data_IF_716477730552
#
_entry.id   IF_716477730552
#
_cell.length_a   1.000
_cell.length_b   1.000
_cell.length_c   1.000
_cell.angle_alpha   90.00
_cell.angle_beta   90.00
_cell.angle_gamma   90.00
#
_symmetry.space_group_name_H-M   'P 1'
#
loop_
_entity.id
_entity.type
_entity.pdbx_description
1 polymer ?
#
# COMPACT_ATOMS: atom_id res chain seq x y z
N UNK A 1 74.46 -10.43 52.17
CA UNK A 1 73.80 -11.60 52.28
C UNK A 1 72.40 -11.79 52.80
N UNK A 2 71.59 -12.87 52.01
CA UNK A 2 71.93 -14.24 51.00
C UNK A 2 70.76 -14.11 49.87
N UNK A 3 71.05 -14.14 48.75
CA UNK A 3 70.06 -15.19 47.68
C UNK A 3 68.96 -15.88 48.34
N UNK A 4 67.80 -15.93 47.54
CA UNK A 4 67.08 -17.46 47.08
C UNK A 4 66.17 -16.94 46.56
N UNK A 5 66.29 -17.67 45.15
CA UNK A 5 65.06 -17.72 44.08
C UNK A 5 64.16 -18.78 44.85
N UNK A 6 62.60 -18.57 44.14
CA UNK A 6 61.68 -19.73 43.88
C UNK A 6 60.38 -18.97 42.74
N UNK A 7 60.65 -19.77 41.68
CA UNK A 7 60.13 -19.76 40.96
C UNK A 7 58.91 -20.79 40.94
N UNK A 8 57.29 -20.37 40.60
CA UNK A 8 56.57 -21.17 40.29
C UNK A 8 55.36 -21.10 39.39
N UNK A 9 55.78 -21.54 38.02
CA UNK A 9 54.44 -21.93 37.49
C UNK A 9 53.62 -22.08 37.97
N UNK A 10 52.43 -21.76 37.88
CA UNK A 10 51.15 -22.55 38.19
C UNK A 10 49.91 -21.95 37.46
N UNK A 11 49.34 -22.34 35.99
CA UNK A 11 48.98 -22.59 34.67
C UNK A 11 46.80 -22.30 35.70
N UNK A 12 46.10 -21.29 35.73
CA UNK A 12 45.27 -21.34 36.06
C UNK A 12 44.02 -20.44 35.00
N UNK A 13 43.67 -21.34 33.93
CA UNK A 13 42.37 -21.14 33.22
C UNK A 13 41.77 -19.73 32.82
N UNK A 14 42.31 -18.79 31.90
CA UNK A 14 41.23 -18.21 31.38
C UNK A 14 40.06 -18.75 30.99
N UNK A 15 38.82 -19.04 31.87
CA UNK A 15 37.57 -18.95 31.82
C UNK A 15 37.45 -18.50 30.66
N UNK A 16 37.25 -18.77 29.24
CA UNK A 16 36.95 -18.06 27.75
C UNK A 16 35.24 -18.18 28.09
N UNK A 17 34.63 -17.04 28.72
CA UNK A 17 33.18 -16.83 28.58
C UNK A 17 32.99 -17.57 27.10
N UNK A 18 32.36 -18.58 27.00
CA UNK A 18 31.95 -18.64 25.52
C UNK A 18 30.50 -18.19 26.04
N UNK A 19 30.42 -16.87 26.11
CA UNK A 19 28.62 -16.59 25.34
C UNK A 19 28.00 -17.43 24.42
N UNK A 20 27.22 -18.40 24.68
CA UNK A 20 26.63 -18.87 23.77
C UNK A 20 25.98 -18.11 22.97
N UNK A 21 26.37 -17.75 21.66
CA UNK A 21 25.85 -16.93 20.56
C UNK A 21 24.62 -18.14 20.07
N UNK A 22 23.42 -17.75 21.22
CA UNK A 22 21.98 -18.25 20.04
C UNK A 22 22.46 -17.80 18.86
N UNK A 23 22.70 -18.95 17.93
CA UNK A 23 22.13 -18.64 16.94
C UNK A 23 21.21 -17.56 16.22
N UNK A 24 21.02 -16.19 16.09
CA UNK A 24 20.18 -15.44 15.54
C UNK A 24 19.21 -15.97 14.77
N UNK A 25 18.17 -16.11 14.63
CA UNK A 25 17.06 -17.28 13.47
C UNK A 25 17.22 -15.81 12.66
N UNK A 26 16.89 -15.91 11.50
CA UNK A 26 17.04 -15.26 9.79
C UNK A 26 18.11 -15.10 9.73
N UNK A 27 19.05 -15.85 9.59
CA UNK A 27 20.15 -16.11 8.91
C UNK A 27 19.87 -17.34 7.55
N UNK A 28 20.82 -17.56 6.55
CA UNK A 28 20.97 -18.48 5.67
C UNK A 28 20.60 -19.81 5.71
N UNK A 29 20.75 -20.23 7.59
CA UNK A 29 20.55 -21.34 7.43
C UNK A 29 19.90 -22.05 8.62
N UNK A 30 18.76 -20.86 8.69
CA UNK A 30 17.80 -20.73 9.74
C UNK A 30 16.87 -19.51 9.46
N UNK A 31 16.45 -19.44 8.40
CA UNK A 31 15.53 -18.28 7.43
C UNK A 31 14.34 -18.14 8.85
N UNK A 32 13.46 -16.92 9.26
CA UNK A 32 12.45 -17.09 9.13
C UNK A 32 11.61 -17.29 8.79
N UNK A 33 10.08 -17.43 8.67
CA UNK A 33 8.90 -18.43 7.51
C UNK A 33 8.08 -17.19 7.19
N UNK A 34 7.61 -16.51 6.37
CA UNK A 34 6.66 -15.03 6.51
C UNK A 34 5.81 -16.45 5.60
N UNK A 35 4.59 -16.49 6.31
CA UNK A 35 3.89 -16.50 4.86
C UNK A 35 2.77 -15.39 4.20
N UNK A 36 3.33 -15.27 2.78
CA UNK A 36 2.52 -14.32 1.76
C UNK A 36 1.15 -14.86 1.35
N UNK A 37 0.42 -13.68 1.95
CA UNK A 37 -0.82 -13.84 0.67
C UNK A 37 -0.82 -12.55 -0.06
N UNK A 38 -0.78 -12.76 -1.15
CA UNK A 38 -1.21 -11.64 -2.60
C UNK A 38 -2.81 -11.44 -3.13
N UNK A 39 -3.16 -10.50 -3.59
CA UNK A 39 -4.61 -10.34 -3.95
C UNK A 39 -4.70 -10.75 -5.74
N UNK A 40 -3.41 -10.52 -6.05
CA UNK A 40 -3.54 -10.45 -8.21
C UNK A 40 -2.18 -10.84 -8.26
N UNK A 41 -1.35 -11.55 -7.57
CA UNK A 41 0.23 -12.14 -7.51
C UNK A 41 1.02 -10.95 -7.32
N UNK A 42 2.29 -11.19 -7.62
CA UNK A 42 3.61 -10.40 -7.11
C UNK A 42 3.27 -8.95 -8.23
N UNK A 43 3.76 -8.20 -7.26
CA UNK A 43 3.73 -6.52 -7.60
C UNK A 43 5.09 -6.20 -7.47
N UNK A 44 5.47 -4.96 -7.53
CA UNK A 44 6.54 -4.46 -7.17
C UNK A 44 6.94 -3.93 -5.88
N UNK A 45 5.45 -4.05 -5.02
CA UNK A 45 5.59 -4.31 -3.56
C UNK A 45 6.00 -5.01 -3.04
N UNK A 46 5.93 -6.57 -3.20
CA UNK A 46 6.46 -7.95 -3.17
C UNK A 46 8.14 -7.61 -3.27
N UNK A 47 8.75 -6.84 -5.10
CA UNK A 47 9.97 -6.96 -4.94
C UNK A 47 10.30 -5.84 -3.91
N UNK A 48 10.05 -5.16 -3.51
CA UNK A 48 10.48 -4.01 -2.85
C UNK A 48 10.25 -4.22 -1.27
N UNK A 49 9.98 -5.38 -0.56
CA UNK A 49 9.44 -6.32 0.12
C UNK A 49 10.94 -6.83 0.96
N UNK A 50 10.96 -8.07 -0.61
CA UNK A 50 11.74 -8.90 -0.51
C UNK A 50 13.18 -8.01 -0.58
N UNK A 51 13.72 -7.28 -1.48
CA UNK A 51 15.12 -6.55 -1.63
C UNK A 51 15.47 -5.74 -0.48
N UNK A 52 14.08 -5.20 0.27
CA UNK A 52 14.57 -4.48 1.40
C UNK A 52 14.81 -5.40 2.60
N UNK A 53 14.31 -6.73 2.74
CA UNK A 53 14.28 -7.77 3.74
C UNK A 53 15.85 -8.33 3.32
N UNK A 54 16.58 -8.57 2.44
CA UNK A 54 17.66 -9.35 1.51
C UNK A 54 19.04 -8.08 2.15
N UNK A 55 18.80 -6.43 1.44
CA UNK A 55 19.43 -5.63 1.62
C UNK A 55 20.11 -5.20 3.51
N UNK A 56 19.11 -5.87 4.30
CA UNK A 56 19.32 -5.77 5.86
C UNK A 56 19.47 -6.76 6.33
N UNK A 57 20.42 -8.17 5.95
CA UNK A 57 20.60 -9.60 5.91
C UNK A 57 19.56 -10.39 6.67
N UNK A 58 18.58 -9.64 6.96
CA UNK A 58 17.33 -10.67 7.08
C UNK A 58 16.62 -12.20 5.98
N UNK A 59 17.60 -13.09 6.62
CA UNK A 59 16.93 -14.29 5.65
C UNK A 59 15.44 -14.44 5.57
N UNK A 60 14.77 -15.12 4.85
CA UNK A 60 13.36 -15.51 5.21
C UNK A 60 13.07 -16.53 3.79
N UNK A 61 12.10 -17.42 4.50
CA UNK A 61 11.53 -18.93 3.59
C UNK A 61 10.32 -18.59 3.42
N UNK A 62 9.73 -17.94 2.48
CA UNK A 62 8.33 -17.63 1.89
C UNK A 62 7.54 -18.78 1.64
N UNK A 63 6.32 -18.79 2.31
CA UNK A 63 4.58 -19.59 2.15
C UNK A 63 4.35 -18.52 1.16
N UNK A 64 4.00 -19.18 -0.50
CA UNK A 64 3.02 -17.82 -1.27
C UNK A 64 2.04 -18.53 -1.51
N UNK A 65 1.13 -17.66 -1.23
CA UNK A 65 -0.46 -17.51 -1.44
C UNK A 65 -0.81 -16.64 -2.42
N UNK A 66 -1.70 -17.01 -3.19
CA UNK A 66 -2.48 -15.56 -4.24
C UNK A 66 -4.03 -16.19 -4.16
N UNK A 67 -4.47 -15.07 -3.57
CA UNK A 67 -6.00 -15.08 -3.56
C UNK A 67 -6.99 -14.90 -5.42
N UNK A 68 -5.71 -14.64 -6.00
CA UNK A 68 -6.32 -14.60 -7.54
C UNK A 68 -7.70 -14.04 -7.25
N UNK A 69 -7.62 -12.23 -7.26
CA UNK A 69 -8.76 -12.05 -6.93
C UNK A 69 -9.78 -12.27 -6.35
N UNK A 70 -9.92 -13.59 -5.93
CA UNK A 70 -10.99 -13.80 -5.01
C UNK A 70 -10.51 -14.09 -3.59
N UNK A 71 -11.48 -13.03 -2.38
CA UNK A 71 -11.16 -12.93 -0.76
C UNK A 71 -12.24 -14.16 -0.50
N UNK A 72 -12.70 -15.03 -0.87
CA UNK A 72 -13.48 -16.43 -0.53
C UNK A 72 -12.54 -17.45 -0.03
N UNK A 73 -11.73 -17.56 -0.85
CA UNK A 73 -10.14 -18.58 -0.34
C UNK A 73 -9.60 -18.01 1.26
N UNK A 74 -10.00 -16.92 1.57
CA UNK A 74 -9.21 -16.23 2.66
C UNK A 74 -9.36 -17.88 4.37
N UNK A 75 -10.57 -18.15 4.07
CA UNK A 75 -10.63 -19.36 5.67
C UNK A 75 -9.67 -19.84 5.11
N UNK A 76 -9.40 -20.99 3.98
CA UNK A 76 -8.33 -22.01 3.85
C UNK A 76 -6.95 -21.80 4.19
N UNK A 77 -7.11 -20.21 3.78
CA UNK A 77 -5.30 -19.72 4.08
C UNK A 77 -5.33 -19.39 5.52
N UNK A 78 -5.95 -18.64 6.59
CA UNK A 78 -6.35 -19.06 7.95
C UNK A 78 -5.98 -19.93 8.21
N UNK A 79 -6.70 -21.54 7.88
CA UNK A 79 -6.87 -22.63 8.85
C UNK A 79 -4.96 -22.97 8.10
N UNK A 80 -4.72 -22.91 7.14
CA UNK A 80 -3.27 -23.06 6.83
C UNK A 80 -2.06 -22.55 7.53
N UNK A 81 -2.24 -21.10 7.41
CA UNK A 81 -1.51 -20.32 8.66
C UNK A 81 -1.48 -20.99 10.47
N UNK A 82 -2.66 -21.41 11.00
CA UNK A 82 -2.42 -22.00 12.01
C UNK A 82 -1.85 -23.29 12.11
N UNK A 83 -1.95 -24.13 10.86
CA UNK A 83 -1.27 -25.11 10.62
C UNK A 83 0.16 -24.84 11.18
N UNK A 84 0.80 -24.34 9.97
CA UNK A 84 2.18 -24.20 9.61
C UNK A 84 3.04 -23.17 10.72
N UNK A 85 2.14 -22.50 11.78
CA UNK A 85 2.63 -20.84 12.75
C UNK A 85 3.77 -20.54 12.17
N UNK A 86 4.14 -19.48 11.16
CA UNK A 86 4.84 -18.95 10.27
C UNK A 86 5.33 -17.81 11.35
N UNK A 87 6.74 -17.35 11.66
CA UNK A 87 6.92 -16.45 12.41
C UNK A 87 6.15 -14.75 11.96
N UNK A 88 5.08 -14.81 10.61
CA UNK A 88 5.00 -13.52 10.67
C UNK A 88 3.64 -13.58 8.68
N UNK A 89 3.04 -13.16 9.02
CA UNK A 89 1.83 -13.02 7.93
C UNK A 89 2.01 -11.81 7.26
N UNK A 90 2.79 -11.85 5.75
CA UNK A 90 2.35 -10.70 5.38
C UNK A 90 0.83 -11.08 4.40
N UNK A 91 0.02 -9.59 4.10
CA UNK A 91 -0.84 -9.30 3.61
C UNK A 91 -0.99 -8.47 2.68
N UNK A 92 -1.32 -8.83 1.26
CA UNK A 92 -1.50 -7.39 0.34
C UNK A 92 -2.86 -7.45 0.35
N UNK A 93 -3.08 -5.55 0.48
CA UNK A 93 -4.07 -5.05 0.04
C UNK A 93 -5.63 -4.69 1.15
N UNK A 94 -6.58 -4.36 1.64
CA UNK A 94 -7.78 -4.68 2.38
C UNK A 94 -8.33 -5.44 2.68
N UNK A 95 -8.94 -6.36 1.30
CA UNK A 95 -9.88 -7.43 1.63
C UNK A 95 -9.37 -8.68 1.97
N UNK A 96 -7.91 -9.12 1.54
CA UNK A 96 -6.90 -10.26 1.87
C UNK A 96 -6.71 -9.42 3.70
N UNK A 97 -6.46 -8.56 4.09
CA UNK A 97 -6.26 -8.10 5.68
C UNK A 97 -7.17 -8.20 6.27
N UNK A 98 -8.33 -8.04 5.92
CA UNK A 98 -9.76 -8.19 6.27
C UNK A 98 -9.72 -9.92 6.95
N UNK A 99 -9.72 -10.63 5.63
CA UNK A 99 -10.15 -12.24 5.91
C UNK A 99 -8.84 -12.92 6.71
N UNK A 100 -7.81 -11.99 6.79
CA UNK A 100 -6.84 -12.81 7.61
C UNK A 100 -6.67 -12.18 9.29
N UNK A 101 -6.92 -11.07 9.03
CA UNK A 101 -7.37 -10.38 10.65
C UNK A 101 -8.44 -10.42 11.14
N UNK A 102 -9.39 -10.22 10.40
CA UNK A 102 -10.82 -9.49 10.68
C UNK A 102 -10.74 -8.51 10.71
N UNK A 103 -12.15 -7.71 11.97
CA UNK A 103 -12.46 -6.43 12.25
C UNK A 103 -11.89 -6.55 13.69
N UNK A 104 -11.33 -5.20 14.19
CA UNK A 104 -10.84 -5.35 15.64
C UNK A 104 -11.62 -5.59 16.64
N UNK A 105 -12.98 -4.75 16.29
CA UNK A 105 -14.02 -5.21 17.23
C UNK A 105 -14.90 -6.13 17.13
N UNK A 106 -13.93 -7.41 16.07
CA UNK A 106 -15.52 -8.75 16.12
C UNK A 106 -15.83 -9.16 17.27
N UNK A 107 -16.62 -9.32 17.74
CA UNK A 107 -16.93 -10.21 18.81
C UNK A 107 -16.28 -11.77 18.85
N UNK A 108 -16.12 -12.42 17.71
CA UNK A 108 -15.47 -13.51 17.76
C UNK A 108 -14.18 -13.19 16.59
N UNK A 109 -12.88 -13.73 17.30
CA UNK A 109 -11.95 -13.91 16.53
C UNK A 109 -11.40 -15.04 16.54
N UNK A 110 -12.18 -16.21 16.50
CA UNK A 110 -12.06 -17.63 16.16
C UNK A 110 -11.92 -18.42 14.44
N UNK A 111 -12.02 -17.25 13.55
CA UNK A 111 -12.38 -17.25 12.13
C UNK A 111 -10.87 -16.86 11.58
N UNK A 112 -10.07 -15.81 12.44
CA UNK A 112 -8.81 -15.16 12.26
C UNK A 112 -7.59 -15.23 12.59
N UNK A 113 -6.48 -14.83 12.29
CA UNK A 113 -4.97 -15.13 12.96
C UNK A 113 -5.46 -13.59 13.91
N UNK A 114 -4.52 -13.96 15.18
CA UNK A 114 -4.91 -13.11 16.63
C UNK A 114 -3.62 -12.95 17.12
N UNK A 115 -3.06 -14.18 16.68
CA UNK A 115 -1.82 -14.47 17.97
C UNK A 115 -0.36 -14.57 16.99
N UNK A 116 -0.64 -14.41 15.49
CA UNK A 116 0.63 -14.51 14.77
C UNK A 116 0.62 -12.79 14.37
N UNK A 117 1.86 -12.41 14.51
CA UNK A 117 1.55 -10.88 13.79
C UNK A 117 1.21 -11.09 12.37
N UNK A 118 0.94 -9.87 12.10
CA UNK A 118 0.49 -9.29 10.43
C UNK A 118 0.99 -8.20 9.83
N UNK A 119 1.94 -8.10 9.01
CA UNK A 119 2.19 -6.88 8.13
C UNK A 119 1.17 -7.24 6.91
N UNK A 120 0.56 -5.82 6.81
CA UNK A 120 -0.24 -5.48 5.53
C UNK A 120 0.24 -4.48 4.58
N UNK A 121 0.86 -4.63 3.38
CA UNK A 121 0.97 -3.94 2.40
C UNK A 121 0.02 -3.24 1.70
N UNK A 122 -0.25 -1.83 1.12
CA UNK A 122 -1.02 -1.48 0.40
C UNK A 122 -2.86 -1.53 0.74
N UNK A 123 -2.95 -1.29 2.08
CA UNK A 123 -4.01 -0.95 2.51
C UNK A 123 -4.30 0.82 2.77
N UNK A 124 -5.44 1.00 2.07
CA UNK A 124 -5.89 2.03 1.98
C UNK A 124 -7.00 2.82 2.91
N UNK A 125 -7.28 2.53 3.64
CA UNK A 125 -7.98 3.12 5.09
C UNK A 125 -8.29 1.92 5.99
N UNK A 126 -7.15 1.51 6.72
CA UNK A 126 -7.39 0.59 7.74
C UNK A 126 -8.02 0.73 9.37
N UNK A 127 -7.99 1.86 9.48
CA UNK A 127 -9.13 2.21 10.49
C UNK A 127 -11.00 2.44 10.31
N UNK A 128 -11.05 2.76 8.67
CA UNK A 128 -12.66 2.74 8.22
C UNK A 128 -12.64 1.73 7.97
N UNK A 129 -11.88 0.75 7.48
CA UNK A 129 -12.45 -0.69 7.16
C UNK A 129 -12.41 -1.50 8.50
N UNK A 130 -12.27 -0.90 10.17
CA UNK A 130 -11.98 -1.40 10.85
C UNK A 130 -11.05 -2.65 11.51
N UNK A 131 -9.56 -2.65 10.82
CA UNK A 131 -8.51 -3.35 10.97
C UNK A 131 -7.92 -3.06 12.27
N UNK A 132 -7.82 -1.79 12.59
CA UNK A 132 -7.29 -1.05 13.71
C UNK A 132 -8.25 0.06 14.26
N UNK A 133 -7.66 0.27 15.57
CA UNK A 133 -8.84 1.29 16.10
C UNK A 133 -7.89 2.87 15.71
N UNK A 134 -6.80 2.81 15.63
CA UNK A 134 -5.69 3.45 15.58
C UNK A 134 -4.60 3.57 14.37
N UNK A 135 -4.24 4.39 14.21
CA UNK A 135 -2.69 4.09 13.36
C UNK A 135 -1.51 4.32 14.09
N UNK A 136 -1.32 5.36 15.14
CA UNK A 136 -0.48 5.44 16.17
C UNK A 136 0.23 4.16 17.23
N UNK A 137 -1.19 3.64 17.72
CA UNK A 137 -1.12 2.41 18.59
C UNK A 137 -2.22 1.40 17.82
N UNK A 138 -1.59 0.79 16.75
CA UNK A 138 -2.72 -0.20 16.64
C UNK A 138 -3.13 -1.21 17.36
N UNK A 139 -2.84 -1.45 18.80
CA UNK A 139 -3.29 -2.27 19.90
C UNK A 139 -3.85 -3.71 19.77
N UNK A 140 -3.25 -4.26 18.76
CA UNK A 140 -3.58 -5.82 17.91
C UNK A 140 -2.33 -5.92 17.36
N UNK A 141 -2.10 -7.72 16.96
CA UNK A 141 -1.29 -8.41 15.92
C UNK A 141 -1.20 -7.76 14.56
N UNK A 142 -1.36 -6.41 14.14
CA UNK A 142 -1.33 -5.77 13.06
C UNK A 142 -0.92 -4.68 12.67
N UNK A 143 -0.19 -4.65 12.03
CA UNK A 143 0.38 -3.07 11.56
C UNK A 143 0.94 -2.74 10.07
N UNK A 144 1.18 -2.30 9.27
CA UNK A 144 1.87 -2.39 8.08
C UNK A 144 2.12 -0.74 7.71
N UNK A 145 1.58 -0.65 6.44
CA UNK A 145 1.85 0.19 5.46
C UNK A 145 0.75 0.72 4.49
N UNK A 146 0.79 1.83 4.54
CA UNK A 146 -0.83 2.73 3.84
C UNK A 146 0.12 3.63 2.37
N UNK A 147 -0.60 3.03 1.77
CA UNK A 147 -0.03 3.59 0.50
C UNK A 147 -0.36 4.62 -0.26
N UNK A 148 -1.92 5.15 0.11
CA UNK A 148 -2.67 6.33 0.02
C UNK A 148 -2.16 7.41 0.14
N UNK A 149 -1.80 8.54 -0.42
CA UNK A 149 -1.69 9.71 -0.28
C UNK A 149 -2.92 10.70 -0.12
N UNK A 150 -2.57 11.86 1.09
CA UNK A 150 -3.43 12.20 1.81
C UNK A 150 -4.44 13.11 0.49
N UNK A 151 -5.42 12.73 0.03
CA UNK A 151 -6.21 13.60 -1.30
C UNK A 151 -6.08 15.29 -1.48
N UNK A 152 -6.11 15.91 -0.54
CA UNK A 152 -5.86 17.19 -0.40
C UNK A 152 -4.10 17.67 -1.25
N UNK A 153 -3.57 16.65 -0.15
CA UNK A 153 -2.33 16.81 -1.04
C UNK A 153 -2.06 16.46 -2.69
N UNK A 154 -2.82 15.39 -3.00
CA UNK A 154 -3.23 14.98 -4.65
C UNK A 154 -3.55 16.06 -5.12
N UNK A 155 -4.54 16.85 -4.64
CA UNK A 155 -5.32 18.32 -5.40
C UNK A 155 -4.71 18.89 -5.14
N UNK A 156 -3.49 19.30 -4.05
CA UNK A 156 -2.76 20.51 -4.31
C UNK A 156 -1.44 20.40 -5.78
N UNK A 157 -0.92 19.06 -5.64
CA UNK A 157 -0.64 19.00 -6.50
C UNK A 157 -1.16 18.93 -8.24
N UNK A 158 -2.28 18.31 -8.07
CA UNK A 158 -2.70 18.29 -9.54
C UNK A 158 -3.51 20.34 -9.38
N UNK A 159 -3.51 20.79 -9.09
CA UNK A 159 -3.38 22.25 -8.88
C UNK A 159 -2.42 22.87 -9.74
N UNK A 160 -0.83 22.48 -8.45
CA UNK A 160 0.36 23.23 -9.49
C UNK A 160 0.60 22.21 -10.81
N UNK A 161 -0.20 21.60 -11.36
CA UNK A 161 0.32 21.27 -12.80
C UNK A 161 -0.77 22.07 -13.52
N UNK A 162 -1.75 22.37 -12.95
CA UNK A 162 -2.56 23.41 -14.03
C UNK A 162 -4.25 23.47 -12.83
N UNK A 163 -3.84 24.70 -12.44
CA UNK A 163 -5.36 25.00 -11.95
C UNK A 163 -6.57 24.82 -12.45
N UNK A 164 -7.63 24.24 -11.09
CA UNK A 164 -8.89 24.11 -12.04
C UNK A 164 -10.13 24.62 -10.54
N UNK A 165 -11.26 24.62 -11.06
CA UNK A 165 -12.45 25.08 -10.33
C UNK A 165 -13.84 24.26 -10.28
N UNK A 166 -13.60 22.97 -11.45
CA UNK A 166 -14.21 21.95 -11.82
C UNK A 166 -13.58 20.48 -11.67
N UNK A 167 -13.92 19.73 -10.55
CA UNK A 167 -13.57 18.60 -10.14
C UNK A 167 -14.38 17.10 -10.61
N UNK A 168 -13.90 16.31 -11.56
CA UNK A 168 -14.91 15.08 -12.25
C UNK A 168 -14.36 14.24 -11.49
N UNK A 169 -15.46 13.30 -10.76
CA UNK A 169 -15.19 12.27 -10.18
C UNK A 169 -16.14 11.17 -11.20
N UNK A 170 -15.41 9.75 -11.10
CA UNK A 170 -16.08 8.16 -11.55
C UNK A 170 -16.30 7.43 -10.56
N UNK A 171 -17.40 6.92 -9.29
CA UNK A 171 -16.91 6.01 -8.31
C UNK A 171 -17.96 5.18 -8.27
N UNK A 172 -17.40 4.37 -7.69
CA UNK A 172 -18.68 3.33 -6.88
C UNK A 172 -19.08 3.09 -5.88
N UNK A 173 -20.55 2.99 -5.80
CA UNK A 173 -21.19 3.80 -4.75
C UNK A 173 -21.54 2.56 -3.83
N UNK A 174 -20.98 1.24 -4.41
CA UNK A 174 -22.02 0.33 -2.95
C UNK A 174 -19.50 -0.03 -2.40
N UNK A 175 -18.47 0.50 -3.04
CA UNK A 175 -17.74 0.66 -2.09
C UNK A 175 -17.69 1.59 -0.87
N UNK A 176 -17.22 1.37 0.21
CA UNK A 176 -16.98 2.19 1.16
C UNK A 176 -15.66 2.88 1.49
N UNK A 177 -14.82 2.94 0.84
CA UNK A 177 -13.81 3.48 0.70
C UNK A 177 -13.68 4.72 -0.29
N UNK A 178 -14.76 4.23 -1.71
CA UNK A 178 -14.72 5.31 -2.56
C UNK A 178 -15.75 6.74 -2.02
N UNK A 179 -17.25 6.12 -1.42
CA UNK A 179 -17.53 7.05 -0.52
C UNK A 179 -16.74 7.74 0.08
N UNK A 180 -15.86 7.07 1.10
CA UNK A 180 -15.20 7.99 1.44
C UNK A 180 -14.31 9.18 1.34
N UNK A 181 -13.81 8.88 -0.12
CA UNK A 181 -13.15 9.74 -0.85
C UNK A 181 -13.65 10.70 -1.15
N UNK A 182 -15.02 10.59 -1.89
CA UNK A 182 -16.12 11.67 -2.35
C UNK A 182 -16.09 12.60 -1.50
N UNK A 183 -17.02 12.35 0.27
CA UNK A 183 -17.21 13.17 1.22
C UNK A 183 -16.28 13.70 1.39
N UNK A 184 -15.04 13.42 0.96
CA UNK A 184 -13.84 13.75 1.99
C UNK A 184 -13.24 15.23 0.99
N UNK A 185 -13.74 14.63 -0.24
CA UNK A 185 -13.33 15.89 -1.56
C UNK A 185 -14.66 17.13 -1.43
N UNK A 186 -15.62 16.40 -0.98
CA UNK A 186 -16.85 17.47 -0.84
C UNK A 186 -16.10 18.76 0.45
N UNK A 187 -15.97 17.88 1.37
CA UNK A 187 -15.33 19.04 2.57
C UNK A 187 -14.07 19.84 2.50
N UNK A 188 -13.47 19.30 1.19
CA UNK A 188 -12.36 19.77 0.61
C UNK A 188 -12.65 20.90 -0.16
N UNK A 189 -13.69 21.17 -1.05
CA UNK A 189 -14.40 21.98 -2.05
C UNK A 189 -14.32 23.75 -1.04
N UNK A 190 -14.75 24.02 -0.30
CA UNK A 190 -14.67 25.33 -0.03
C UNK A 190 -13.39 25.43 0.42
N UNK A 191 -12.12 24.49 0.90
CA UNK A 191 -11.00 25.32 1.05
C UNK A 191 -9.88 25.37 0.00
N UNK A 192 -10.09 24.68 -1.02
CA UNK A 192 -9.85 24.58 -1.96
C UNK A 192 -9.97 25.21 -3.40
N UNK A 193 -11.24 25.83 -3.06
CA UNK A 193 -11.81 26.66 -4.47
C UNK A 193 -12.77 25.76 -5.58
N UNK A 194 -13.22 24.37 -4.98
CA UNK A 194 -13.74 24.00 -7.14
C UNK A 194 -14.89 23.72 -6.12
N UNK A 195 -15.83 23.00 -7.64
CA UNK A 195 -17.05 22.44 -7.22
C UNK A 195 -16.56 20.72 -7.71
N UNK A 196 -16.98 19.92 -7.07
CA UNK A 196 -17.55 18.38 -7.57
C UNK A 196 -18.54 17.86 -8.75
N UNK A 197 -18.10 17.84 -9.64
CA UNK A 197 -18.74 16.56 -10.77
C UNK A 197 -18.80 15.14 -10.84
N UNK A 198 -19.57 15.12 -10.14
CA UNK A 198 -19.64 13.25 -9.58
C UNK A 198 -20.46 12.42 -10.50
N UNK A 199 -20.28 11.12 -11.01
CA UNK A 199 -20.75 10.03 -11.35
C UNK A 199 -20.79 9.22 -10.80
N UNK A 200 -21.57 8.24 -10.42
CA UNK A 200 -21.33 6.54 -10.16
C UNK A 200 -21.47 5.51 -11.46
N UNK A 201 -20.78 4.53 -11.11
CA UNK A 201 -20.40 3.31 -12.02
C UNK A 201 -22.12 2.60 -11.92
N UNK A 202 -22.60 2.22 -13.16
CA UNK A 202 -24.14 1.81 -12.79
C UNK A 202 -23.89 0.10 -11.95
N UNK A 203 -24.46 -0.18 -11.16
CA UNK A 203 -24.88 -1.57 -10.50
C UNK A 203 -25.79 -2.15 -11.14
N UNK A 204 -25.58 -3.56 -11.75
CA UNK A 204 -25.86 -4.46 -12.21
C UNK A 204 -25.37 -5.91 -11.91
N UNK A 205 -26.71 -6.89 -10.82
CA UNK A 205 -26.65 -7.75 -9.85
C UNK A 205 -26.24 -7.53 -8.98
N UNK A 206 -25.70 -6.53 -8.54
CA UNK A 206 -25.03 -5.79 -7.22
C UNK A 206 -23.66 -5.92 -7.10
N UNK A 207 -23.18 -5.15 -8.71
CA UNK A 207 -21.52 -5.71 -8.58
C UNK A 207 -21.36 -4.05 -9.50
N UNK A 208 -20.66 -3.48 -9.43
CA UNK A 208 -19.93 -2.72 -10.37
C UNK A 208 -20.07 -3.03 -11.72
N UNK A 209 -20.42 -2.03 -12.93
CA UNK A 209 -20.08 -2.43 -14.33
C UNK A 209 -19.50 -1.24 -14.91
N UNK A 210 -18.81 -1.57 -15.98
CA UNK A 210 -17.84 -0.64 -17.07
C UNK A 210 -19.00 0.17 -17.87
N UNK A 211 -20.16 -0.62 -18.16
CA UNK A 211 -21.12 -0.13 -19.02
C UNK A 211 -21.70 1.13 -19.21
N UNK A 212 -22.01 1.74 -20.24
CA UNK A 212 -22.14 3.27 -20.20
C UNK A 212 -20.97 4.18 -19.83
N UNK A 213 -19.80 3.70 -19.57
CA UNK A 213 -18.68 4.71 -18.88
C UNK A 213 -18.35 5.43 -19.82
N UNK A 214 -18.13 5.43 -21.10
CA UNK A 214 -18.31 6.67 -22.10
C UNK A 214 -19.18 7.51 -22.00
N UNK A 215 -20.57 7.29 -21.65
CA UNK A 215 -21.71 8.63 -21.45
C UNK A 215 -21.31 8.90 -19.60
N UNK A 216 -21.07 8.31 -18.94
CA UNK A 216 -20.82 9.18 -17.81
C UNK A 216 -19.35 9.95 -17.71
N UNK A 217 -18.76 9.72 -18.16
CA UNK A 217 -17.29 10.45 -18.89
C UNK A 217 -17.36 11.77 -19.80
N UNK A 218 -18.59 11.85 -20.67
CA UNK A 218 -19.30 12.68 -21.50
C UNK A 218 -20.09 13.88 -20.61
N UNK A 219 -21.13 13.13 -19.52
CA UNK A 219 -21.49 13.86 -18.58
C UNK A 219 -20.65 14.65 -18.11
N UNK A 220 -20.07 14.39 -17.08
CA UNK A 220 -18.62 14.53 -16.47
C UNK A 220 -17.79 16.12 -17.23
N UNK A 221 -17.86 15.86 -18.26
CA UNK A 221 -17.05 16.77 -19.26
C UNK A 221 -18.06 18.03 -19.37
N UNK A 222 -19.69 17.10 -19.83
CA UNK A 222 -20.63 18.25 -19.93
C UNK A 222 -21.18 19.12 -18.48
N UNK A 223 -20.72 18.51 -17.57
CA UNK A 223 -20.68 19.43 -16.10
C UNK A 223 -19.79 20.41 -15.90
N UNK A 224 -18.58 20.52 -16.56
CA UNK A 224 -17.70 21.43 -16.83
C UNK A 224 -16.44 20.79 -16.33
N UNK A 225 -16.48 19.27 -15.80
CA UNK A 225 -15.32 19.23 -15.62
C UNK A 225 -13.96 19.69 -16.22
N UNK A 226 -12.94 20.05 -15.37
CA UNK A 226 -11.42 20.47 -16.22
C UNK A 226 -10.52 19.22 -15.94
N UNK A 227 -10.61 18.37 -15.10
CA UNK A 227 -9.78 17.13 -14.36
C UNK A 227 -10.73 15.63 -14.15
N UNK A 228 -10.27 14.68 -14.56
CA UNK A 228 -11.03 14.04 -13.84
C UNK A 228 -10.00 13.00 -12.71
N UNK A 229 -10.69 13.33 -11.93
CA UNK A 229 -9.68 12.53 -10.63
C UNK A 229 -10.13 11.11 -10.32
N UNK A 230 -9.16 9.88 -10.87
CA UNK A 230 -9.14 8.66 -10.40
C UNK A 230 -9.02 8.16 -8.68
N UNK A 231 -9.84 8.29 -8.63
CA UNK A 231 -9.56 7.87 -7.01
C UNK A 231 -9.27 6.77 -6.78
N UNK A 232 -8.84 6.04 -5.63
CA UNK A 232 -8.59 5.06 -4.50
C UNK A 232 -9.94 4.20 -4.53
N UNK A 233 -10.47 3.71 -5.98
CA UNK A 233 -11.84 2.51 -6.58
C UNK A 233 -11.48 1.41 -6.73
N UNK A 234 -11.81 0.54 -6.18
CA UNK A 234 -11.12 -1.07 -6.66
C UNK A 234 -11.70 -1.80 -7.89
N UNK A 235 -12.83 -1.03 -8.18
CA UNK A 235 -13.28 -1.45 -9.54
C UNK A 235 -13.01 -0.95 -10.87
N UNK A 236 -12.73 0.59 -10.57
CA UNK A 236 -11.74 1.78 -11.16
C UNK A 236 -10.42 0.90 -11.41
N UNK A 237 -9.99 0.29 -10.60
CA UNK A 237 -8.57 0.32 -10.53
C UNK A 237 -8.58 -0.99 -11.95
N UNK A 238 -9.62 -1.58 -12.34
CA UNK A 238 -9.63 -2.48 -12.68
C UNK A 238 -10.30 -2.35 -14.34
N UNK A 239 -10.53 -0.86 -14.81
CA UNK A 239 -11.50 -0.84 -15.77
C UNK A 239 -10.67 1.01 -16.45
N UNK A 240 -9.62 1.08 -15.81
CA UNK A 240 -8.66 2.32 -16.95
C UNK A 240 -8.45 1.97 -17.82
N UNK A 241 -8.19 0.74 -18.71
CA UNK A 241 -8.26 0.72 -19.98
C UNK A 241 -9.47 1.45 -20.98
N UNK A 242 -10.92 1.62 -19.86
CA UNK A 242 -11.79 2.06 -20.97
C UNK A 242 -12.04 3.23 -20.26
N UNK A 243 -12.09 3.94 -19.20
CA UNK A 243 -11.86 5.14 -18.40
C UNK A 243 -11.20 6.46 -18.66
N UNK A 244 -9.89 6.00 -19.06
CA UNK A 244 -8.83 6.73 -19.21
C UNK A 244 -9.13 7.41 -20.93
N UNK A 245 -9.43 6.43 -21.68
CA UNK A 245 -9.48 6.71 -23.02
C UNK A 245 -10.43 7.32 -23.15
N UNK A 246 -11.98 7.23 -22.80
CA UNK A 246 -13.09 7.68 -22.64
C UNK A 246 -12.93 9.44 -22.47
N UNK A 247 -12.09 9.46 -21.44
CA UNK A 247 -11.66 10.59 -21.04
C UNK A 247 -10.97 11.63 -21.82
N UNK A 248 -9.88 10.31 -22.83
CA UNK A 248 -8.74 11.75 -23.19
C UNK A 248 -9.24 12.23 -24.69
N UNK A 249 -10.17 11.00 -25.42
CA UNK A 249 -11.69 11.49 -26.26
C UNK A 249 -12.48 12.90 -26.15
N UNK A 250 -12.99 12.70 -24.82
CA UNK A 250 -13.53 14.07 -24.21
C UNK A 250 -12.18 15.28 -24.38
N UNK A 251 -11.19 15.15 -24.32
CA UNK A 251 -9.83 15.93 -23.51
C UNK A 251 -9.95 16.50 -22.14
N UNK A 252 -10.42 15.34 -21.65
CA UNK A 252 -10.47 15.61 -20.18
C UNK A 252 -9.28 14.52 -19.28
N UNK A 253 -8.20 15.77 -18.82
CA UNK A 253 -6.94 15.28 -18.75
C UNK A 253 -7.38 14.32 -16.76
N UNK A 254 -6.63 13.32 -16.63
CA UNK A 254 -7.02 12.44 -15.90
C UNK A 254 -5.27 12.92 -15.01
N UNK A 255 -6.06 13.14 -13.34
CA UNK A 255 -4.99 12.74 -12.46
C UNK A 255 -5.39 11.29 -11.68
N UNK A 256 -3.69 10.56 -11.50
CA UNK A 256 -4.20 9.03 -11.08
C UNK A 256 -3.65 9.33 -8.84
N UNK A 257 -5.14 8.62 -8.25
CA UNK A 257 -4.46 8.41 -7.07
C UNK A 257 -3.68 7.16 -6.75
N UNK A 258 -3.52 6.46 -8.00
CA UNK A 258 -2.70 5.15 -7.52
C UNK A 258 -1.47 4.42 -8.66
N UNK A 259 -0.60 4.33 -8.49
CA UNK A 259 0.54 4.03 -9.47
C UNK A 259 0.12 3.34 -10.40
N UNK A 260 -1.03 2.15 -10.34
CA UNK A 260 -1.23 1.83 -11.30
C UNK A 260 -2.41 2.24 -12.93
N UNK A 261 -2.54 3.88 -12.39
CA UNK A 261 -3.43 4.53 -12.73
C UNK A 261 -2.28 5.24 -14.32
N UNK A 262 -1.31 5.44 -14.09
CA UNK A 262 -0.30 6.25 -14.67
C UNK A 262 0.48 5.22 -15.57
N UNK A 263 0.81 3.92 -14.57
CA UNK A 263 1.61 3.07 -15.71
C UNK A 263 1.05 1.91 -16.37
N UNK A 264 0.11 1.71 -16.40
CA UNK A 264 -1.17 0.67 -16.87
C UNK A 264 -2.23 1.46 -17.95
N UNK A 265 -2.84 2.38 -16.79
CA UNK A 265 -3.88 2.66 -17.01
C UNK A 265 -3.32 4.13 -17.70
N UNK A 266 -2.81 4.54 -18.86
CA UNK A 266 -2.47 5.43 -19.19
C UNK A 266 -2.94 6.80 -19.10
N UNK A 267 -3.48 7.44 -17.46
CA UNK A 267 -3.68 8.72 -16.79
C UNK A 267 -2.27 9.17 -17.65
N UNK A 268 -2.78 10.97 -17.26
CA UNK A 268 -2.30 11.82 -17.61
C UNK A 268 -0.76 11.99 -16.28
N UNK A 269 -1.59 12.34 -15.51
CA UNK A 269 -0.88 12.41 -14.21
C UNK A 269 -1.18 11.73 -12.90
N UNK A 270 -0.13 11.31 -12.13
CA UNK A 270 -0.43 10.24 -10.82
C UNK A 270 0.45 11.27 -9.37
N UNK A 271 0.03 11.61 -8.50
CA UNK A 271 0.85 11.73 -7.10
C UNK A 271 0.71 10.30 -5.92
N UNK A 272 1.64 9.62 -6.22
CA UNK A 272 1.87 8.43 -5.63
C UNK A 272 2.64 8.00 -4.53
N UNK A 273 2.38 7.26 -3.69
CA UNK A 273 3.16 6.51 -2.91
C UNK A 273 3.89 5.31 -4.01
N UNK A 274 5.03 5.42 -4.63
CA UNK A 274 5.64 3.94 -5.28
C UNK A 274 5.54 2.96 -4.50
N UNK A 275 4.65 1.76 -4.50
CA UNK A 275 4.65 0.42 -4.90
C UNK A 275 5.83 -0.16 -4.10
N UNK A 276 7.04 -0.05 -4.91
CA UNK A 276 7.90 -0.93 -4.57
C UNK A 276 8.60 -0.20 -2.70
N UNK A 277 8.60 1.28 -2.72
CA UNK A 277 8.57 1.83 -1.40
C UNK A 277 7.58 1.40 -0.45
N UNK A 278 6.59 1.27 -0.83
CA UNK A 278 5.53 0.92 -0.01
C UNK A 278 5.92 -0.72 0.81
N UNK A 279 6.09 -1.64 -0.26
CA UNK A 279 7.14 -2.57 0.36
C UNK A 279 7.92 -2.87 1.36
N UNK A 280 9.16 -1.75 0.99
CA UNK A 280 10.14 -0.92 1.76
C UNK A 280 9.69 -0.49 2.70
N UNK A 281 8.71 -0.10 3.07
CA UNK A 281 8.12 0.15 3.98
C UNK A 281 7.37 -0.87 5.30
N UNK A 282 7.02 -1.61 4.65
CA UNK A 282 6.25 -2.61 5.11
C UNK A 282 7.37 -4.07 5.56
N UNK A 283 8.32 -4.00 4.87
CA UNK A 283 9.24 -4.54 5.24
C UNK A 283 10.48 -4.29 6.29
N UNK A 284 10.82 -2.91 6.27
CA UNK A 284 10.88 -2.38 7.81
C UNK A 284 10.40 -2.51 9.53
N UNK A 285 9.14 -2.77 9.26
CA UNK A 285 7.56 -3.07 10.05
C UNK A 285 8.17 -4.55 10.60
N UNK A 286 8.26 -5.01 9.44
CA UNK A 286 8.50 -7.30 9.91
C UNK A 286 9.93 -7.39 10.35
N UNK A 287 10.85 -5.99 9.95
CA UNK A 287 11.99 -6.40 10.46
C UNK A 287 12.04 -6.22 12.24
N UNK A 288 11.39 -5.33 12.46
CA UNK A 288 11.36 -4.91 13.80
C UNK A 288 10.69 -5.83 14.67
N UNK A 289 9.74 -6.68 13.77
CA UNK A 289 9.16 -7.66 15.08
C UNK A 289 9.55 -8.69 14.63
N UNK A 290 10.49 -9.26 13.38
CA UNK A 290 11.69 -10.42 13.53
C UNK A 290 12.85 -10.52 14.45
N UNK A 291 13.48 -9.21 13.83
CA UNK A 291 15.00 -9.29 14.33
C UNK A 291 15.02 -8.39 15.64
N UNK A 292 14.00 -7.38 16.27
CA UNK A 292 13.87 -7.02 17.20
C UNK A 292 12.97 -7.28 18.23
N UNK A 293 12.25 -8.03 18.09
CA UNK A 293 11.21 -8.47 18.87
C UNK A 293 10.26 -7.32 19.57
N UNK A 294 9.94 -6.25 18.56
CA UNK A 294 9.04 -5.17 18.72
C UNK A 294 7.45 -5.60 18.35
N UNK A 295 6.73 -5.58 19.75
CA UNK A 295 4.96 -6.19 19.20
C UNK A 295 4.33 -5.55 18.46
N UNK A 296 3.69 -6.14 17.12
CA UNK A 296 3.26 -5.54 15.60
C UNK A 296 1.87 -3.82 16.53
N UNK A 297 1.69 -4.14 17.68
CA UNK A 297 0.23 -3.62 18.28
C UNK A 297 1.10 -2.16 18.91
N UNK A 298 2.62 -2.07 18.95
CA UNK A 298 3.55 -1.07 19.44
C UNK A 298 4.05 -0.20 17.87
N UNK A 299 3.89 -0.71 16.89
CA UNK A 299 4.78 -0.14 15.79
C UNK A 299 3.36 0.78 14.48
N UNK A 300 3.57 1.77 14.86
CA UNK A 300 2.72 2.67 13.91
C UNK A 300 2.57 2.07 12.79
N UNK A 301 0.84 2.26 11.93
CA UNK A 301 0.80 2.01 10.33
C UNK A 301 1.14 3.33 10.04
N UNK A 302 1.44 3.57 8.76
CA UNK A 302 2.36 5.03 8.38
C UNK A 302 2.47 4.82 6.81
N UNK A 303 1.88 6.22 6.26
CA UNK A 303 2.35 5.88 4.50
C UNK A 303 3.81 6.48 4.50
N UNK A 304 4.10 6.47 3.60
CA UNK A 304 5.47 7.26 2.70
C UNK A 304 5.48 8.87 3.22
N UNK A 305 6.61 9.03 3.71
CA UNK A 305 6.53 10.93 3.86
C UNK A 305 7.42 11.46 2.62
N UNK A 306 7.03 11.08 1.30
CA UNK A 306 7.67 11.18 0.12
C UNK A 306 6.94 10.28 -1.26
N UNK A 307 6.30 11.28 -1.73
CA UNK A 307 5.14 10.83 -2.88
C UNK A 307 6.32 10.88 -3.69
N UNK A 308 5.83 10.09 -5.13
CA UNK A 308 6.45 10.48 -6.33
C UNK A 308 5.71 10.73 -7.50
N UNK A 309 5.52 12.03 -8.78
CA UNK A 309 4.90 12.79 -9.42
C UNK A 309 5.25 11.77 -10.29
N UNK A 310 4.25 11.27 -10.74
CA UNK A 310 4.65 10.28 -12.16
C UNK A 310 3.74 11.54 -13.43
N UNK A 311 4.69 11.41 -14.30
CA UNK A 311 3.81 12.16 -15.62
C UNK A 311 4.11 11.56 -17.33
N UNK A 312 3.05 10.95 -17.53
CA UNK A 312 3.01 10.31 -18.88
C UNK A 312 2.97 11.49 -19.89
N UNK A 313 4.36 11.95 -20.55
CA UNK A 313 4.22 12.59 -21.54
C UNK A 313 4.12 12.37 -23.06
N UNK A 314 3.75 11.59 -23.40
CA UNK A 314 2.65 11.26 -24.47
C UNK A 314 1.61 11.59 -24.45
N UNK A 315 0.75 11.40 -23.48
CA UNK A 315 -0.92 11.58 -22.83
C UNK A 315 -0.45 13.38 -22.71
N UNK A 316 0.39 13.90 -22.25
CA UNK A 316 0.42 15.73 -22.22
C UNK A 316 0.43 16.10 -23.54
N UNK A 317 1.40 14.96 -24.50
CA UNK A 317 1.72 15.58 -25.75
C UNK A 317 -0.02 15.88 -27.13
N UNK A 318 -0.58 14.39 -25.97
CA UNK A 318 -1.82 14.28 -27.45
C UNK A 318 -2.72 15.51 -26.97
N UNK A 319 -2.53 15.38 -25.65
CA UNK A 319 -3.85 16.53 -24.75
C UNK A 319 -3.34 17.85 -24.90
N UNK A 320 -2.19 18.37 -25.60
CA UNK A 320 -1.57 19.70 -25.91
C UNK A 320 -1.66 20.51 -24.71
N UNK A 321 -1.29 19.50 -23.29
CA UNK A 321 -1.06 19.84 -21.66
C UNK A 321 0.01 19.56 -21.13
N UNK A 322 0.90 20.31 -21.11
CA UNK A 322 2.28 19.59 -20.63
C UNK A 322 2.62 20.47 -19.24
N UNK A 323 3.53 19.83 -18.51
CA UNK A 323 3.35 20.10 -17.10
C UNK A 323 4.49 21.34 -16.99
N UNK A 324 4.26 22.00 -15.70
CA UNK A 324 5.34 23.00 -15.86
C UNK A 324 6.58 22.76 -15.85
N UNK A 325 7.59 23.56 -16.46
CA UNK A 325 9.13 23.22 -16.33
C UNK A 325 9.73 22.08 -14.91
N UNK A 326 9.27 23.37 -14.08
CA UNK A 326 9.86 22.95 -12.68
C UNK A 326 9.34 21.77 -11.92
N UNK A 327 7.94 20.91 -12.58
CA UNK A 327 7.77 19.84 -12.11
C UNK A 327 8.69 18.69 -12.82
N UNK A 328 9.72 18.56 -13.78
CA UNK A 328 10.13 18.07 -14.80
C UNK A 328 11.20 17.61 -13.77
N UNK A 329 12.19 18.30 -12.62
CA UNK A 329 12.71 18.35 -11.70
C UNK A 329 12.91 17.35 -10.87
N UNK A 330 11.89 16.86 -10.42
CA UNK A 330 11.24 16.25 -9.26
C UNK A 330 10.15 15.12 -9.65
N UNK A 331 9.68 14.30 -11.03
CA UNK A 331 8.59 13.73 -11.77
C UNK A 331 9.51 12.79 -11.97
N UNK A 332 9.15 11.71 -12.09
CA UNK A 332 9.32 10.65 -12.86
C UNK A 332 8.67 11.21 -14.20
N UNK A 333 9.43 11.09 -15.42
CA UNK A 333 8.61 10.90 -16.93
C UNK A 333 8.76 9.68 -17.63
N UNK A 334 7.49 9.65 -17.82
CA UNK A 334 6.78 7.94 -18.42
C UNK A 334 6.87 8.75 -20.17
N UNK A 335 8.27 8.02 -21.06
CA UNK A 335 8.01 8.18 -22.05
C UNK A 335 8.22 6.72 -22.89
N UNK A 336 7.44 6.47 -23.78
CA UNK A 336 7.02 5.30 -24.63
C UNK A 336 8.74 4.90 -24.97
#
# INVERSE_FOLDING_TARGET
>A
MKRREFLWLGAGGAVALMAGRAFAKGTPDDPYRIYRITYRGRTPVEDGFDNYLAANGVSVEFIERDADRDTSKMPGFVEEIRQLKPDLVYTWGTGVTLGAAGKYDAEDGSDYITDIPIVFALVSAPVKAGLVPSLEEPGRNVTGAVHVVPTETQLRAMASYRPFTKLGVLYTPTEPNSVAIVEELGRLQETLGFELVPREFRIVDGKPTADGVEDLIAEIKQGGAEWLYLLPDTFLGTVYDRVVPAALAEKLPTFGAAELAVREGGALVALVSRYYSVGQLAASKAIKILTQGVPPEQIPIETLSRFSLIINMEVAKELELYPPIEMLNYAEVLTG
#
